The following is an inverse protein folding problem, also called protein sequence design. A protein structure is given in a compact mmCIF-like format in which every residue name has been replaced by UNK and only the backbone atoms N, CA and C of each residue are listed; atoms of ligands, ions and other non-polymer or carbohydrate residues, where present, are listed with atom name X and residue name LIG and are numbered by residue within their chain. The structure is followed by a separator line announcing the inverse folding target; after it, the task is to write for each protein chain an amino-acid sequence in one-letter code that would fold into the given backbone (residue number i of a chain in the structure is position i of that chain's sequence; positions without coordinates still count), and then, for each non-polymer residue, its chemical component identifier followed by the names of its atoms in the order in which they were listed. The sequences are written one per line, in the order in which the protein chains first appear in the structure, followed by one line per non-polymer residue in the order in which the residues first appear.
data_IF_168174275396
#
_entry.id   IF_168174275396
#
_cell.length_a   1.000
_cell.length_b   1.000
_cell.length_c   1.000
_cell.angle_alpha   90.00
_cell.angle_beta   90.00
_cell.angle_gamma   90.00
#
_symmetry.space_group_name_H-M   'P 1'
#
loop_
_entity.id
_entity.type
_entity.pdbx_description
1 polymer ?
#
# COMPACT_ATOMS: atom_id res chain seq x y z
N UNK A 1 -60.98 -29.13 -42.51
CA UNK A 1 -59.84 -29.18 -42.15
C UNK A 1 -58.85 -28.13 -41.19
N UNK A 2 -58.63 -28.77 -40.27
CA UNK A 2 -58.28 -27.90 -38.90
C UNK A 2 -57.32 -27.65 -38.96
N UNK A 3 -56.91 -26.09 -38.80
CA UNK A 3 -55.18 -25.98 -38.97
C UNK A 3 -55.34 -25.47 -37.39
N UNK A 4 -54.05 -26.23 -36.95
CA UNK A 4 -53.59 -25.87 -35.75
C UNK A 4 -52.67 -24.31 -35.30
N UNK A 5 -53.14 -23.68 -34.78
CA UNK A 5 -51.91 -22.57 -34.77
C UNK A 5 -50.91 -22.76 -33.68
N UNK A 6 -49.97 -23.50 -33.52
CA UNK A 6 -48.90 -23.66 -32.39
C UNK A 6 -48.96 -22.18 -31.46
N UNK A 7 -48.59 -22.47 -30.25
CA UNK A 7 -47.92 -22.03 -29.47
C UNK A 7 -47.24 -21.56 -29.05
N UNK A 8 -46.03 -20.42 -29.91
CA UNK A 8 -44.72 -20.35 -29.88
C UNK A 8 -44.29 -19.82 -28.09
N UNK A 9 -43.54 -20.81 -27.37
CA UNK A 9 -43.11 -20.78 -26.54
C UNK A 9 -41.77 -19.76 -26.34
N UNK A 10 -41.84 -18.71 -26.82
CA UNK A 10 -41.05 -17.78 -26.67
C UNK A 10 -39.98 -18.03 -25.14
N UNK A 11 -39.19 -19.15 -25.45
CA UNK A 11 -37.69 -18.77 -24.07
C UNK A 11 -37.11 -17.32 -24.20
N UNK A 12 -37.35 -16.96 -22.83
CA UNK A 12 -36.60 -15.61 -22.54
C UNK A 12 -35.21 -16.08 -22.17
N UNK A 13 -34.36 -15.95 -23.23
CA UNK A 13 -32.77 -16.46 -22.56
C UNK A 13 -32.41 -14.98 -21.72
N UNK A 14 -32.17 -15.30 -20.39
CA UNK A 14 -31.30 -13.98 -19.63
C UNK A 14 -30.00 -14.91 -19.68
N UNK A 15 -29.23 -13.95 -21.11
CA UNK A 15 -28.21 -13.87 -21.07
C UNK A 15 -27.37 -12.74 -19.65
N UNK A 16 -27.24 -13.50 -18.51
CA UNK A 16 -26.75 -12.66 -17.68
C UNK A 16 -25.32 -12.24 -18.11
N UNK A 17 -24.57 -10.86 -18.60
CA UNK A 17 -23.92 -10.58 -19.56
C UNK A 17 -22.82 -10.20 -18.35
N UNK A 18 -22.00 -11.09 -18.37
CA UNK A 18 -21.03 -10.89 -17.45
C UNK A 18 -19.78 -9.44 -17.94
N UNK A 19 -20.61 -8.43 -17.49
CA UNK A 19 -19.62 -7.33 -17.42
C UNK A 19 -18.72 -7.33 -16.66
N UNK A 20 -17.32 -7.45 -17.13
CA UNK A 20 -16.29 -7.13 -15.81
C UNK A 20 -16.74 -5.99 -15.54
N UNK A 21 -16.56 -6.06 -14.18
CA UNK A 21 -16.49 -5.20 -13.52
C UNK A 21 -15.56 -3.97 -13.39
N UNK A 22 -15.90 -3.25 -13.85
CA UNK A 22 -15.48 -1.85 -14.21
C UNK A 22 -14.75 -1.80 -12.50
N UNK A 23 -13.45 -2.54 -12.44
CA UNK A 23 -12.80 -2.11 -10.99
C UNK A 23 -11.93 -0.61 -11.41
N UNK A 24 -13.40 0.38 -10.65
CA UNK A 24 -12.52 1.48 -9.86
C UNK A 24 -11.33 1.00 -8.88
N UNK A 25 -10.05 0.80 -9.80
CA UNK A 25 -9.10 0.96 -9.15
C UNK A 25 -9.03 2.33 -8.24
N UNK A 26 -9.50 2.82 -6.74
CA UNK A 26 -9.41 4.03 -6.45
C UNK A 26 -7.74 3.66 -6.68
N UNK A 27 -7.17 5.55 -6.94
CA UNK A 27 -6.19 5.50 -6.38
C UNK A 27 -6.40 6.24 -5.02
N UNK A 28 -5.05 6.06 -3.87
CA UNK A 28 -5.05 7.07 -2.58
C UNK A 28 -5.60 8.21 -2.47
N UNK A 29 -5.83 8.80 -3.66
CA UNK A 29 -6.58 10.07 -3.38
C UNK A 29 -7.25 9.87 -4.11
N UNK A 30 -8.16 8.97 -4.95
CA UNK A 30 -9.73 8.91 -5.39
C UNK A 30 -10.37 9.11 -3.77
N UNK A 31 -9.93 8.71 -2.76
CA UNK A 31 -10.76 8.09 -1.20
C UNK A 31 -10.93 9.27 -0.41
N UNK A 32 -12.31 9.75 -0.69
CA UNK A 32 -12.17 11.15 0.23
C UNK A 32 -12.22 11.25 1.85
N UNK A 33 -12.05 9.68 2.33
CA UNK A 33 -11.69 9.55 4.06
C UNK A 33 -10.42 9.33 3.88
N UNK A 34 -9.69 8.98 3.00
CA UNK A 34 -8.14 9.02 2.98
C UNK A 34 -7.23 10.01 3.14
N UNK A 35 -8.24 11.38 2.40
CA UNK A 35 -7.49 13.01 2.00
C UNK A 35 -8.10 13.39 3.86
N UNK A 36 -9.30 13.04 4.06
CA UNK A 36 -9.54 13.40 5.93
C UNK A 36 -8.70 12.81 6.88
N UNK A 37 -7.90 12.08 6.51
CA UNK A 37 -6.86 11.24 8.08
C UNK A 37 -5.63 10.85 7.11
N UNK A 38 -4.92 11.59 7.21
CA UNK A 38 -3.65 11.58 6.26
C UNK A 38 -2.56 10.42 6.94
N UNK A 39 -2.72 10.32 8.91
CA UNK A 39 -2.76 9.59 9.45
C UNK A 39 -2.62 8.14 9.08
N UNK A 40 -4.00 8.08 8.76
CA UNK A 40 -4.21 6.39 8.44
C UNK A 40 -4.69 6.12 6.47
N UNK A 41 -3.77 7.20 5.72
CA UNK A 41 -3.97 7.08 4.48
C UNK A 41 -2.73 6.37 3.44
N UNK A 42 -2.95 5.24 3.88
CA UNK A 42 -1.54 4.06 3.15
C UNK A 42 -1.62 4.67 1.51
N UNK A 43 0.01 5.24 0.99
CA UNK A 43 -0.22 5.46 -0.05
C UNK A 43 0.46 4.10 -1.01
N UNK A 44 1.63 3.58 0.00
CA UNK A 44 2.37 2.48 -1.05
C UNK A 44 2.52 0.97 -0.21
N UNK A 45 2.38 0.07 -0.78
CA UNK A 45 2.96 -1.45 0.37
C UNK A 45 3.89 -2.12 -0.42
N UNK A 46 5.49 -1.78 0.35
CA UNK A 46 6.33 -2.79 -0.79
C UNK A 46 6.61 -4.15 0.28
N UNK A 47 6.72 -5.03 -0.58
CA UNK A 47 7.64 -6.13 -0.54
C UNK A 47 8.54 -6.98 -1.44
N UNK A 48 9.45 -6.73 -0.83
CA UNK A 48 11.77 -7.37 -1.52
C UNK A 48 12.44 -7.91 -0.71
N UNK A 49 13.08 -8.34 -1.29
CA UNK A 49 14.43 -8.96 -0.53
C UNK A 49 15.86 -8.30 -0.75
N UNK A 50 16.19 -8.64 0.90
CA UNK A 50 17.67 -7.80 0.90
C UNK A 50 18.38 -8.32 1.97
N UNK A 51 19.67 -8.55 1.58
CA UNK A 51 20.86 -8.93 2.37
C UNK A 51 20.22 -10.27 2.79
N UNK A 52 19.38 -11.11 1.78
CA UNK A 52 19.02 -12.51 2.53
C UNK A 52 17.99 -12.51 3.33
N UNK A 53 16.99 -11.60 3.94
CA UNK A 53 15.82 -11.04 4.77
C UNK A 53 14.82 -10.95 4.16
N UNK A 54 13.67 -10.98 4.17
CA UNK A 54 12.35 -10.50 3.32
C UNK A 54 11.79 -9.29 3.99
N UNK A 55 11.66 -7.49 3.41
CA UNK A 55 11.48 -6.66 4.29
C UNK A 55 9.97 -6.55 3.30
N UNK A 56 9.17 -5.96 4.17
CA UNK A 56 7.73 -5.65 4.21
C UNK A 56 7.78 -3.66 4.23
N UNK A 57 7.26 -3.18 3.70
CA UNK A 57 6.97 -1.72 4.62
C UNK A 57 5.76 -1.04 4.16
N UNK A 58 5.13 -0.42 4.68
CA UNK A 58 4.06 0.62 4.49
C UNK A 58 4.79 1.91 4.15
N UNK A 59 4.00 3.23 3.14
CA UNK A 59 4.10 4.52 2.93
C UNK A 59 3.01 4.82 3.33
N UNK A 60 2.53 6.18 3.81
CA UNK A 60 1.51 6.72 4.13
C UNK A 60 1.53 7.91 4.34
N UNK A 61 0.59 9.13 4.67
CA UNK A 61 0.27 10.05 5.30
C UNK A 61 0.78 10.84 3.80
N UNK A 62 0.71 10.19 2.66
CA UNK A 62 1.14 11.71 1.62
C UNK A 62 -0.07 12.39 0.60
N UNK A 63 -0.27 13.56 0.33
CA UNK A 63 -1.90 14.11 0.13
C UNK A 63 -1.55 14.23 -1.65
N UNK A 64 -2.64 14.55 -2.34
CA UNK A 64 -2.41 14.56 -4.05
C UNK A 64 -2.07 15.64 -3.91
N UNK A 65 -1.55 16.17 -5.37
CA UNK A 65 -1.46 17.66 -6.06
C UNK A 65 -2.78 18.49 -5.80
N UNK A 66 -2.48 19.28 -5.58
CA UNK A 66 -1.39 20.71 -5.23
C UNK A 66 -1.12 21.11 -3.43
N UNK A 67 -1.52 19.47 -2.71
CA UNK A 67 -1.95 19.55 -1.65
C UNK A 67 -0.02 19.29 -1.26
N UNK A 68 0.45 19.86 -0.43
CA UNK A 68 1.61 19.25 0.56
C UNK A 68 1.25 17.88 1.19
N UNK A 69 2.85 16.90 0.56
CA UNK A 69 2.91 15.86 0.78
C UNK A 69 3.73 15.79 2.37
N UNK A 70 3.51 15.39 3.43
CA UNK A 70 4.25 15.77 4.91
C UNK A 70 4.53 17.04 4.74
N UNK A 71 4.62 18.03 4.73
CA UNK A 71 5.55 19.49 4.63
C UNK A 71 5.32 19.87 5.96
N UNK A 72 5.51 19.05 7.04
CA UNK A 72 5.79 18.84 8.38
C UNK A 72 7.18 18.53 8.91
N UNK A 73 8.22 18.85 10.17
CA UNK A 73 9.39 18.97 10.33
C UNK A 73 9.62 17.31 10.95
N UNK A 74 8.45 16.49 11.15
CA UNK A 74 8.18 14.85 11.74
C UNK A 74 7.40 14.08 10.93
N UNK A 75 7.22 12.61 10.74
CA UNK A 75 6.58 11.77 10.43
C UNK A 75 5.48 12.07 11.38
N UNK A 76 4.02 11.01 10.89
CA UNK A 76 2.90 10.69 11.71
C UNK A 76 2.95 9.77 11.95
N UNK A 77 2.74 9.97 13.49
CA UNK A 77 2.97 8.50 14.78
C UNK A 77 1.57 8.86 15.32
N UNK A 78 0.54 8.69 14.78
CA UNK A 78 -1.24 9.03 15.67
C UNK A 78 -1.22 7.52 16.43
N UNK A 79 -1.41 7.43 17.41
CA UNK A 79 -1.73 6.05 18.75
C UNK A 79 -3.17 5.46 18.54
N UNK A 80 -3.85 5.94 17.45
CA UNK A 80 -4.71 5.78 17.50
C UNK A 80 -5.41 5.28 16.22
N UNK A 81 -4.36 4.88 15.41
CA UNK A 81 -4.33 4.19 14.27
C UNK A 81 -3.51 2.99 14.30
N UNK A 82 -3.95 1.56 14.12
CA UNK A 82 -3.71 0.96 13.65
C UNK A 82 -3.01 0.14 12.35
N UNK A 83 -2.28 -0.01 11.99
CA UNK A 83 -1.76 -0.75 10.79
C UNK A 83 -1.33 -1.90 10.95
N UNK A 84 -2.11 -3.06 9.74
CA UNK A 84 -1.83 -4.56 9.54
C UNK A 84 -1.46 -4.32 8.37
N UNK A 85 0.17 -5.50 8.64
CA UNK A 85 0.50 -5.57 7.12
C UNK A 85 -0.05 -7.57 6.64
N UNK A 86 -0.57 -7.71 5.79
CA UNK A 86 -1.02 -9.11 5.75
C UNK A 86 0.00 -9.96 4.96
N UNK A 87 -0.38 -10.92 4.80
CA UNK A 87 0.14 -12.01 4.27
C UNK A 87 0.09 -13.55 4.17
N UNK A 88 -0.46 -13.61 2.57
CA UNK A 88 -1.52 -14.92 2.32
C UNK A 88 -0.48 -15.25 1.33
N UNK A 89 -0.71 -16.89 2.03
CA UNK A 89 0.59 -17.66 1.53
C UNK A 89 -0.08 -18.47 0.39
N UNK A 90 -1.56 -18.94 0.47
CA UNK A 90 -1.97 -19.90 0.16
C UNK A 90 -3.13 -19.32 -1.09
N UNK A 91 -3.66 -18.63 -1.23
CA UNK A 91 -4.02 -17.46 -2.17
C UNK A 91 -5.73 -17.63 -1.91
N UNK A 92 -6.43 -17.82 -0.71
CA UNK A 92 -7.47 -17.57 -0.10
C UNK A 92 -8.21 -15.89 0.03
N UNK A 93 -7.26 -14.99 0.27
CA UNK A 93 -7.47 -13.96 0.75
C UNK A 93 -7.48 -13.85 2.31
N UNK A 94 -7.34 -15.04 3.27
CA UNK A 94 -7.25 -14.88 4.51
C UNK A 94 -5.75 -15.24 4.87
N UNK A 95 -5.11 -13.99 5.44
CA UNK A 95 -3.44 -13.95 5.57
C UNK A 95 -3.14 -15.14 6.41
N UNK A 96 -1.89 -15.57 6.20
CA UNK A 96 -1.50 -16.50 7.60
C UNK A 96 -0.62 -16.09 8.46
N UNK A 97 -0.20 -14.64 8.04
CA UNK A 97 0.52 -13.54 8.63
C UNK A 97 0.11 -12.02 8.99
N UNK A 98 -0.53 -11.86 10.31
CA UNK A 98 -1.01 -10.48 10.33
C UNK A 98 -0.13 -9.62 11.26
N UNK A 99 0.46 -8.88 11.00
CA UNK A 99 1.89 -7.96 11.62
C UNK A 99 1.09 -6.60 11.80
N UNK A 100 0.83 -6.79 13.10
CA UNK A 100 0.06 -5.21 13.92
C UNK A 100 1.05 -4.10 14.50
N UNK A 101 1.37 -2.74 13.43
CA UNK A 101 1.65 -1.82 14.01
C UNK A 101 0.95 -1.11 14.35
N UNK A 102 1.15 -0.33 15.63
CA UNK A 102 1.04 0.86 16.18
C UNK A 102 1.53 1.99 17.29
N UNK A 103 1.41 3.26 16.95
CA UNK A 103 2.33 3.92 17.59
C UNK A 103 1.76 3.97 19.08
N UNK A 104 2.66 5.19 20.04
CA UNK A 104 2.69 5.26 21.29
C UNK A 104 3.48 6.43 21.45
N UNK A 105 2.87 6.76 23.11
CA UNK A 105 4.16 7.91 23.33
C UNK A 105 4.31 7.12 24.88
N UNK A 106 6.13 7.53 24.99
CA UNK A 106 6.31 7.71 26.56
C UNK A 106 6.31 8.43 27.60
N UNK A 107 6.16 8.22 28.64
CA UNK A 107 5.72 9.61 29.93
C UNK A 107 6.49 10.81 29.30
N UNK A 108 7.48 10.89 28.10
CA UNK A 108 7.70 12.14 28.13
C UNK A 108 7.62 12.74 26.59
N UNK A 109 6.30 11.79 26.30
CA UNK A 109 5.68 12.68 25.70
C UNK A 109 6.38 12.19 23.65
N UNK A 110 7.50 11.19 23.97
CA UNK A 110 8.41 10.95 22.60
C UNK A 110 7.28 9.67 22.15
N UNK A 111 7.63 9.67 20.54
CA UNK A 111 6.89 9.13 19.64
C UNK A 111 7.63 7.46 19.76
N UNK A 112 6.90 6.62 19.82
CA UNK A 112 7.62 4.70 19.33
C UNK A 112 6.12 4.51 18.86
N UNK A 113 7.18 3.22 18.14
CA UNK A 113 6.56 2.01 17.56
C UNK A 113 6.82 1.31 17.89
N UNK A 114 5.80 0.27 17.80
CA UNK A 114 5.87 -1.52 17.94
C UNK A 114 5.09 -2.08 17.42
N UNK A 115 5.36 -2.95 17.22
CA UNK A 115 5.63 -4.52 16.15
C UNK A 115 4.91 -5.54 16.78
N UNK A 116 3.82 -6.15 16.16
CA UNK A 116 3.59 -7.22 16.87
C UNK A 116 3.27 -8.91 16.21
N UNK A 117 3.61 -9.80 15.88
CA UNK A 117 3.41 -11.18 15.12
C UNK A 117 4.59 -10.95 14.00
N UNK A 118 5.88 -10.37 14.16
CA UNK A 118 6.20 -10.09 13.05
C UNK A 118 7.39 -11.79 13.01
N UNK A 119 7.87 -12.27 11.73
CA UNK A 119 7.98 -13.62 11.55
C UNK A 119 9.47 -13.28 11.94
N UNK A 120 9.96 -14.51 12.81
CA UNK A 120 10.87 -14.83 12.97
C UNK A 120 11.54 -13.64 13.95
N UNK A 121 10.74 -12.96 14.31
CA UNK A 121 11.72 -11.69 15.55
C UNK A 121 12.14 -12.35 16.78
N UNK A 122 11.92 -13.45 17.18
CA UNK A 122 12.01 -14.00 18.35
C UNK A 122 11.49 -13.79 19.68
N UNK A 123 10.81 -12.68 19.62
CA UNK A 123 9.43 -11.89 20.40
C UNK A 123 8.17 -11.75 20.07
N UNK A 124 6.94 -11.77 20.86
CA UNK A 124 5.82 -11.13 20.38
C UNK A 124 5.50 -10.04 20.10
N UNK A 125 6.69 -8.64 20.59
CA UNK A 125 6.56 -7.37 20.39
C UNK A 125 8.58 -6.82 20.03
N UNK A 126 8.46 -6.21 18.94
CA UNK A 126 9.67 -5.63 18.39
C UNK A 126 9.52 -4.20 18.80
N UNK A 127 9.56 -3.08 19.61
CA UNK A 127 9.37 -2.07 20.49
C UNK A 127 10.51 -0.58 20.17
N UNK A 128 10.09 0.18 20.05
CA UNK A 128 11.31 1.59 20.31
C UNK A 128 11.15 2.91 19.91
N UNK A 129 11.83 3.63 19.94
CA UNK A 129 11.36 5.42 19.26
C UNK A 129 11.66 4.99 17.89
N UNK A 130 10.75 5.77 17.20
CA UNK A 130 10.86 6.23 16.17
C UNK A 130 11.81 7.29 15.85
N UNK A 131 11.95 7.00 14.14
CA UNK A 131 13.55 7.88 13.43
C UNK A 131 14.55 6.97 13.89
N UNK A 132 14.51 5.75 14.52
CA UNK A 132 15.76 4.89 14.83
C UNK A 132 15.28 3.24 14.28
N UNK A 133 15.96 2.79 13.95
CA UNK A 133 16.29 1.13 13.33
C UNK A 133 16.44 0.61 15.27
N UNK A 134 15.40 -0.34 15.43
CA UNK A 134 15.50 -1.18 15.90
C UNK A 134 15.24 -2.73 15.96
N UNK A 135 16.34 -3.14 16.44
CA UNK A 135 16.89 -4.65 15.86
C UNK A 135 16.05 -5.55 17.26
N UNK A 136 15.66 -6.52 17.07
CA UNK A 136 14.73 -7.78 17.09
C UNK A 136 15.90 -8.45 17.71
N UNK A 137 15.61 -9.21 18.99
CA UNK A 137 16.32 -10.69 19.16
C UNK A 137 16.78 -11.34 18.34
N UNK A 138 16.14 -11.83 17.39
CA UNK A 138 17.14 -12.65 15.99
C UNK A 138 18.14 -11.45 15.19
N UNK A 139 17.88 -10.76 15.43
CA UNK A 139 18.71 -9.48 14.20
C UNK A 139 18.00 -9.23 13.17
N UNK A 140 16.83 -9.37 13.06
CA UNK A 140 15.64 -8.70 12.53
C UNK A 140 15.83 -6.98 13.00
N UNK A 141 15.49 -6.51 11.56
CA UNK A 141 15.25 -5.03 12.15
C UNK A 141 13.98 -4.56 11.73
N UNK A 142 13.64 -3.40 12.59
CA UNK A 142 12.47 -2.55 12.06
C UNK A 142 12.73 -1.07 12.11
N UNK A 143 11.77 -0.44 11.56
CA UNK A 143 11.95 1.13 11.35
C UNK A 143 10.95 2.14 11.02
N UNK A 144 10.49 2.87 11.75
CA UNK A 144 9.63 3.78 11.26
C UNK A 144 9.66 5.12 11.39
N UNK A 145 9.79 6.47 10.52
CA UNK A 145 9.77 7.53 10.41
C UNK A 145 9.96 8.01 9.14
N UNK A 146 9.77 9.42 9.15
CA UNK A 146 10.42 10.25 7.74
C UNK A 146 10.92 10.36 6.85
N UNK A 147 10.38 9.68 5.68
CA UNK A 147 11.73 9.35 4.27
C UNK A 147 11.15 9.83 3.02
N UNK A 148 11.68 10.35 2.58
CA UNK A 148 11.22 10.93 0.78
C UNK A 148 10.57 9.83 0.24
N UNK A 149 9.27 10.01 -0.13
CA UNK A 149 8.20 9.75 -0.83
C UNK A 149 8.63 8.76 -1.73
N UNK A 150 9.38 7.52 -2.01
CA UNK A 150 10.15 6.62 -3.50
C UNK A 150 9.23 6.46 -4.66
N UNK A 151 8.50 7.74 -4.92
CA UNK A 151 7.49 7.66 -6.15
C UNK A 151 8.30 8.66 -6.47
N UNK A 152 9.04 8.38 -8.12
CA UNK A 152 9.01 9.08 -8.72
C UNK A 152 8.91 9.03 -10.17
N UNK A 153 8.17 10.48 -10.53
CA UNK A 153 7.84 10.41 -12.26
C UNK A 153 7.86 11.91 -12.98
N UNK A 154 8.45 11.45 -13.79
CA UNK A 154 8.46 13.03 -14.72
C UNK A 154 7.49 13.03 -15.31
N UNK A 155 6.41 14.08 -14.93
CA UNK A 155 5.18 14.29 -15.38
C UNK A 155 5.00 15.39 -16.58
N UNK A 156 6.40 16.22 -16.51
CA UNK A 156 6.65 16.97 -17.99
C UNK A 156 6.98 16.08 -19.19
N UNK A 157 7.51 15.13 -18.86
CA UNK A 157 7.92 13.96 -19.80
C UNK A 157 6.64 13.44 -20.62
N UNK A 158 6.03 12.87 -19.22
CA UNK A 158 4.78 12.12 -19.52
C UNK A 158 3.67 13.08 -20.39
N UNK A 159 3.65 14.55 -19.95
CA UNK A 159 2.56 15.30 -20.77
C UNK A 159 3.44 15.65 -22.15
N UNK A 160 4.31 15.85 -22.24
CA UNK A 160 4.74 16.00 -23.81
C UNK A 160 4.87 14.73 -24.99
N UNK A 161 4.77 14.01 -23.66
CA UNK A 161 4.84 12.68 -24.78
C UNK A 161 3.75 12.40 -25.09
N UNK A 162 2.60 12.69 -24.47
CA UNK A 162 1.25 12.51 -24.78
C UNK A 162 0.67 13.94 -26.09
N UNK A 163 1.50 14.66 -25.79
CA UNK A 163 1.06 15.92 -26.98
C UNK A 163 1.75 15.50 -27.80
N UNK A 164 2.48 14.95 -27.99
CA UNK A 164 3.10 14.41 -29.35
C UNK A 164 2.67 13.28 -30.20
N UNK A 165 1.40 12.89 -29.75
CA UNK A 165 0.59 12.30 -30.62
C UNK A 165 -0.72 12.81 -31.92
N UNK A 166 0.08 12.59 -32.76
CA UNK A 166 -0.71 14.11 -34.02
C UNK A 166 -2.05 13.48 -34.51
N UNK A 167 -3.10 12.87 -33.48
CA UNK A 167 -3.95 12.32 -34.19
C UNK A 167 -4.33 11.15 -33.68
N UNK A 168 -5.73 10.15 -33.84
CA UNK A 168 -5.54 8.66 -33.79
C UNK A 168 -5.20 8.34 -35.14
N UNK A 169 -4.86 8.94 -36.00
CA UNK A 169 -4.53 8.54 -37.76
C UNK A 169 -3.22 8.30 -37.53
N UNK A 170 -2.42 9.00 -37.15
CA UNK A 170 -0.51 9.00 -36.94
C UNK A 170 -0.88 8.83 -35.48
N UNK A 171 -0.28 7.11 -35.53
CA UNK A 171 0.02 6.49 -34.14
C UNK A 171 1.62 6.93 -33.23
N UNK A 172 2.15 7.78 -34.03
CA UNK A 172 3.55 7.91 -33.59
C UNK A 172 3.84 8.99 -32.95
N UNK A 173 4.10 8.75 -31.44
CA UNK A 173 4.77 9.79 -30.68
C UNK A 173 6.03 9.77 -30.80
N UNK A 174 6.73 10.84 -29.57
CA UNK A 174 7.99 10.93 -29.52
C UNK A 174 7.76 10.41 -27.92
N UNK A 175 8.99 9.42 -27.37
CA UNK A 175 9.29 9.56 -25.57
C UNK A 175 10.25 10.83 -25.73
N UNK A 176 9.23 11.60 -24.36
CA UNK A 176 10.14 12.88 -23.88
C UNK A 176 10.26 12.81 -22.54
N UNK A 177 10.58 11.41 -21.62
CA UNK A 177 11.29 11.54 -20.44
C UNK A 177 12.51 11.86 -20.06
N UNK A 178 12.73 12.11 -19.31
CA UNK A 178 13.63 13.05 -18.99
C UNK A 178 14.48 11.81 -17.40
N UNK A 179 15.43 11.47 -17.12
CA UNK A 179 15.65 10.68 -16.32
C UNK A 179 16.14 11.52 -14.70
N UNK A 180 16.58 13.07 -15.56
CA UNK A 180 16.85 13.39 -14.86
C UNK A 180 15.57 14.62 -13.49
N UNK A 181 14.19 14.06 -14.21
CA UNK A 181 13.28 14.87 -13.71
C UNK A 181 12.23 14.28 -13.07
N UNK A 182 12.26 14.92 -11.80
CA UNK A 182 11.39 14.14 -10.65
C UNK A 182 10.23 15.27 -10.54
N UNK A 183 8.94 14.91 -10.73
CA UNK A 183 8.01 15.84 -10.41
C UNK A 183 7.64 15.92 -9.14
N UNK A 184 7.87 14.95 -8.31
CA UNK A 184 7.65 14.09 -6.73
C UNK A 184 8.67 14.43 -5.67
N UNK A 185 9.66 15.07 -6.25
CA UNK A 185 11.36 15.20 -5.32
C UNK A 185 10.49 16.81 -4.35
N UNK A 186 11.34 16.26 -3.17
CA UNK A 186 11.31 16.72 -1.42
C UNK A 186 9.79 16.34 -0.79
N UNK A 187 9.08 15.11 -1.73
CA UNK A 187 7.87 15.02 -1.00
C UNK A 187 8.47 14.18 -0.17
N UNK A 188 7.91 14.64 1.32
CA UNK A 188 8.06 13.66 2.46
C UNK A 188 6.41 12.72 3.00
N UNK A 189 6.96 11.11 3.70
CA UNK A 189 5.78 10.12 4.11
C UNK A 189 6.39 9.71 5.03
N UNK A 190 5.47 9.53 5.62
CA UNK A 190 5.64 8.02 7.04
C UNK A 190 6.22 7.12 6.31
N UNK A 191 7.04 6.45 6.67
CA UNK A 191 7.68 4.61 6.49
C UNK A 191 7.56 3.86 7.77
N UNK A 192 6.92 2.82 7.29
CA UNK A 192 7.05 1.58 8.00
C UNK A 192 8.12 0.72 7.76
N UNK A 193 9.32 0.45 7.70
CA UNK A 193 9.91 -0.74 7.31
C UNK A 193 10.42 -2.03 8.23
N UNK A 194 10.36 -3.13 8.41
CA UNK A 194 10.43 -4.60 8.92
C UNK A 194 11.37 -5.25 8.19
N UNK A 195 12.66 -6.23 8.51
CA UNK A 195 12.83 -7.50 8.32
C UNK A 195 12.10 -8.49 8.79
N UNK A 196 11.62 -9.90 7.77
CA UNK A 196 11.08 -10.79 7.94
C UNK A 196 12.05 -12.12 7.89
N UNK A 197 12.04 -13.37 8.66
CA UNK A 197 12.38 -14.66 8.24
C UNK A 197 11.98 -14.83 7.00
N UNK A 198 12.70 -15.06 5.98
CA UNK A 198 11.99 -15.24 4.55
C UNK A 198 11.33 -16.88 5.02
N UNK A 199 12.51 -17.67 5.44
CA UNK A 199 11.95 -19.41 5.51
C UNK A 199 10.49 -19.12 6.21
N UNK A 200 9.77 -18.51 7.14
CA UNK A 200 9.07 -18.86 7.81
C UNK A 200 7.82 -18.18 6.94
N UNK A 201 8.01 -17.37 6.01
CA UNK A 201 7.40 -16.28 5.13
C UNK A 201 7.21 -17.29 3.72
N UNK A 202 7.85 -17.59 3.13
CA UNK A 202 8.01 -18.17 2.13
C UNK A 202 8.82 -19.51 2.10
N UNK A 203 8.24 -20.58 2.69
CA UNK A 203 9.01 -21.57 2.63
C UNK A 203 9.72 -22.76 1.54
N UNK A 204 9.08 -22.41 0.52
CA UNK A 204 9.45 -22.91 -0.59
C UNK A 204 10.20 -22.11 -1.79
N UNK A 205 10.71 -22.65 -2.39
CA UNK A 205 11.27 -21.54 -3.48
C UNK A 205 10.12 -21.68 -4.79
N UNK A 206 9.70 -20.43 -5.15
CA UNK A 206 8.77 -20.60 -6.42
C UNK A 206 7.44 -20.24 -5.73
N UNK A 207 7.06 -19.92 -4.70
CA UNK A 207 6.09 -19.83 -3.42
C UNK A 207 5.38 -18.72 -3.95
N UNK A 208 4.37 -18.10 -4.73
CA UNK A 208 3.77 -17.00 -4.62
C UNK A 208 3.01 -16.37 -2.99
N UNK A 209 3.54 -14.98 -2.66
CA UNK A 209 2.57 -14.48 -1.90
C UNK A 209 2.11 -13.34 -2.58
N UNK A 210 1.25 -13.47 -1.41
CA UNK A 210 0.02 -11.88 -1.81
C UNK A 210 0.26 -10.97 -0.38
N UNK A 211 0.00 -10.31 -1.01
CA UNK A 211 0.43 -8.72 0.42
C UNK A 211 -0.42 -7.80 0.36
N UNK A 212 -0.61 -7.69 1.27
CA UNK A 212 -1.39 -5.69 1.47
C UNK A 212 -1.40 -5.46 2.69
N UNK A 213 -1.90 -4.13 2.95
CA UNK A 213 -1.93 -3.66 4.13
C UNK A 213 -3.74 -2.78 3.99
N UNK A 214 -3.60 -2.59 5.84
CA UNK A 214 -4.98 -1.92 6.46
C UNK A 214 -4.44 -1.28 7.52
N UNK A 215 -5.41 0.18 7.30
CA UNK A 215 -5.02 1.31 8.45
C UNK A 215 -6.48 1.40 8.94
N UNK A 216 -6.61 0.99 10.51
CA UNK A 216 -8.06 1.06 11.16
C UNK A 216 -7.49 2.01 11.90
N UNK A 217 -8.75 3.04 12.07
CA UNK A 217 -8.97 3.22 13.34
C UNK A 217 -9.23 3.20 14.43
N UNK A 218 -8.58 3.18 15.62
CA UNK A 218 -9.17 2.74 17.05
C UNK A 218 -10.24 3.37 17.42
N UNK A 219 -11.76 2.58 17.67
CA UNK A 219 -12.74 3.99 18.20
C UNK A 219 -12.69 3.32 20.12
N UNK A 220 -12.63 4.75 20.41
CA UNK A 220 -12.32 4.28 22.19
C UNK A 220 -11.12 4.48 22.68
N UNK A 221 -10.88 5.62 23.62
CA UNK A 221 -10.04 6.60 24.01
C UNK A 221 -9.11 5.20 24.62
N UNK A 222 -7.84 5.84 24.07
CA UNK A 222 -6.46 5.29 24.78
C UNK A 222 -6.61 5.10 26.10
N UNK A 223 -6.44 3.89 27.10
CA UNK A 223 -5.67 4.68 28.23
C UNK A 223 -4.94 5.34 28.53
#
# INVERSE_FOLDING_TARGET
MRSQRGLRRSLASVALALMPALGWSADHADAPSSTLDPSADITDVFVFREGGRLVGAICFGGAPVPRARVDGPTGRYDPNVLFTYEIDLNGDAQPEHEILIRYGRNAKGEAGVQFENLPGAGAKFVSGPVEKVISAPSGLRVYSGLRDDPFFFDFVGFTATLASFNSSDKPKGTLKFDNARDSFAFRNLTAIVFEMDPTLVVPEPGKLIRVWATANRLVGSAP
#
